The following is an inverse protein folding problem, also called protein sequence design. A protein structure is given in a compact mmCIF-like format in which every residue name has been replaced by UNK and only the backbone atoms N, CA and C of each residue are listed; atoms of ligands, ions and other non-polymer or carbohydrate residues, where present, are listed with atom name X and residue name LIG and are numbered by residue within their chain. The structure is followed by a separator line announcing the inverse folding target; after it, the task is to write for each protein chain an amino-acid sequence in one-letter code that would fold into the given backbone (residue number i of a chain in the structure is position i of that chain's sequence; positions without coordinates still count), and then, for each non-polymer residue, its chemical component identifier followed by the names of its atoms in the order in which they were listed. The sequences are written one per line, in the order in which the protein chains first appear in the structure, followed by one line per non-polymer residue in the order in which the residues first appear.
data_IF_678590030693
#
_entry.id   IF_678590030693
#
_cell.length_a   1.000
_cell.length_b   1.000
_cell.length_c   1.000
_cell.angle_alpha   90.00
_cell.angle_beta   90.00
_cell.angle_gamma   90.00
#
_symmetry.space_group_name_H-M   'P 1'
#
loop_
_entity.id
_entity.type
_entity.pdbx_description
1 polymer ?
#
# COMPACT_ATOMS: atom_id res chain seq x y z
N UNK A 1 -16.48 -1.17 -4.85
CA UNK A 1 -15.67 0.04 -4.99
C UNK A 1 -15.80 0.49 -6.66
N UNK A 2 -15.59 2.17 -6.85
CA UNK A 2 -14.95 2.32 -7.97
C UNK A 2 -14.09 2.83 -8.10
N UNK A 3 -13.12 2.05 -8.88
CA UNK A 3 -12.03 2.80 -8.77
C UNK A 3 -11.87 3.77 -10.14
N UNK A 4 -11.11 4.62 -8.93
CA UNK A 4 -10.82 5.87 -10.08
C UNK A 4 -10.18 5.57 -11.57
N UNK A 5 -10.83 5.86 -12.45
CA UNK A 5 -10.49 6.09 -14.00
C UNK A 5 -9.00 6.25 -14.67
N UNK A 6 -8.66 7.10 -13.31
CA UNK A 6 -7.03 8.08 -13.92
C UNK A 6 -5.93 6.92 -13.81
N UNK A 7 -6.16 5.82 -13.07
CA UNK A 7 -5.24 4.36 -13.44
C UNK A 7 -5.07 3.95 -14.67
N UNK A 8 -5.83 4.17 -15.67
CA UNK A 8 -5.92 3.30 -16.79
C UNK A 8 -5.47 3.82 -17.94
N UNK A 9 -4.56 5.09 -17.42
CA UNK A 9 -4.03 6.00 -18.55
C UNK A 9 -2.77 5.80 -18.81
N UNK A 10 -2.02 6.41 -20.02
CA UNK A 10 -0.67 6.63 -20.44
C UNK A 10 0.64 7.28 -19.35
N UNK A 11 -0.60 8.28 -18.47
CA UNK A 11 -0.15 8.89 -17.14
C UNK A 11 0.37 7.71 -15.95
N UNK A 12 0.38 6.77 -16.33
CA UNK A 12 0.43 5.44 -14.92
C UNK A 12 1.93 5.33 -15.48
N UNK A 13 2.31 5.39 -16.52
CA UNK A 13 3.83 4.57 -16.77
C UNK A 13 5.03 6.26 -16.31
N UNK A 14 4.28 7.71 -16.29
CA UNK A 14 4.82 8.43 -15.95
C UNK A 14 4.94 8.73 -14.44
N UNK A 15 3.65 8.70 -13.74
CA UNK A 15 3.70 8.01 -12.44
C UNK A 15 4.61 7.16 -11.60
N UNK A 16 5.05 5.59 -12.20
CA UNK A 16 5.96 5.14 -11.89
C UNK A 16 7.59 5.79 -11.67
N UNK A 17 7.76 6.13 -12.81
CA UNK A 17 8.91 7.41 -12.71
C UNK A 17 9.62 8.60 -12.45
N UNK A 18 7.96 8.95 -11.93
CA UNK A 18 7.88 10.79 -10.88
C UNK A 18 7.71 9.87 -9.48
N UNK A 19 7.24 8.83 -8.85
CA UNK A 19 6.22 8.87 -7.60
C UNK A 19 7.57 9.26 -6.71
N UNK A 20 8.91 8.32 -6.78
CA UNK A 20 9.75 8.35 -5.61
C UNK A 20 10.46 10.29 -5.32
N UNK A 21 9.99 11.06 -6.77
CA UNK A 21 10.19 12.34 -6.46
C UNK A 21 9.08 13.31 -5.89
N UNK A 22 7.77 12.48 -5.65
CA UNK A 22 6.51 12.58 -5.00
C UNK A 22 6.62 12.67 -3.45
N UNK A 23 7.11 11.49 -3.06
CA UNK A 23 7.01 10.53 -2.14
C UNK A 23 7.87 10.94 -1.03
N UNK A 24 8.42 11.90 0.08
CA UNK A 24 9.51 11.69 0.87
C UNK A 24 9.88 10.64 1.47
N UNK A 25 10.69 10.09 1.21
CA UNK A 25 11.42 8.55 1.39
C UNK A 25 11.10 7.02 0.93
N UNK A 26 10.62 7.55 -0.29
CA UNK A 26 10.14 6.51 -1.29
C UNK A 26 11.19 4.91 -1.10
N UNK A 27 11.99 5.17 -1.71
CA UNK A 27 12.81 4.21 -1.50
C UNK A 27 13.06 3.52 -0.47
N UNK A 28 13.48 4.40 0.67
CA UNK A 28 13.52 3.59 2.11
C UNK A 28 12.12 3.07 3.22
N UNK A 29 11.35 3.42 2.72
CA UNK A 29 9.88 3.23 2.86
C UNK A 29 9.32 1.65 2.11
N UNK A 30 10.24 1.18 0.69
CA UNK A 30 10.15 0.09 0.02
C UNK A 30 11.14 -1.02 0.91
N UNK A 31 12.26 -0.29 1.33
CA UNK A 31 13.48 -1.01 2.05
C UNK A 31 12.98 -1.61 3.30
N UNK A 32 12.58 -1.03 4.16
CA UNK A 32 11.92 -0.95 5.70
C UNK A 32 10.35 -1.84 5.32
N UNK A 33 9.96 -1.79 4.52
CA UNK A 33 8.82 -2.74 4.65
C UNK A 33 9.11 -4.21 4.04
N UNK A 34 10.07 -4.32 3.17
CA UNK A 34 10.86 -5.65 3.28
C UNK A 34 11.48 -6.30 4.05
N UNK A 35 12.07 -5.49 4.89
CA UNK A 35 13.23 -5.89 6.32
C UNK A 35 11.48 -6.18 6.84
N UNK A 36 10.63 -5.21 7.41
CA UNK A 36 9.66 -5.22 8.14
C UNK A 36 9.03 -6.74 8.20
N UNK A 37 8.38 -7.29 6.90
CA UNK A 37 8.18 -8.61 6.55
C UNK A 37 8.89 -10.03 6.69
N UNK A 38 10.05 -9.75 6.32
CA UNK A 38 10.89 -10.67 6.86
C UNK A 38 11.30 -10.73 8.63
N UNK A 39 11.22 -9.94 9.01
CA UNK A 39 10.97 -9.64 10.78
C UNK A 39 10.04 -10.18 11.36
N UNK A 40 8.88 -10.16 10.92
CA UNK A 40 7.59 -10.64 10.91
C UNK A 40 7.13 -11.96 11.10
N UNK A 41 8.06 -12.31 9.80
CA UNK A 41 7.40 -13.66 8.94
C UNK A 41 9.00 -14.97 9.79
N UNK A 42 9.68 -13.91 10.30
CA UNK A 42 10.73 -15.17 10.86
C UNK A 42 11.23 -15.86 9.49
N UNK A 43 12.16 -15.19 7.94
CA UNK A 43 12.36 -15.58 7.42
C UNK A 43 11.62 -17.06 6.55
N UNK A 44 10.34 -17.64 7.30
CA UNK A 44 9.90 -18.73 6.93
C UNK A 44 9.19 -17.92 5.14
N UNK A 45 9.14 -19.32 4.51
CA UNK A 45 8.14 -19.70 3.27
C UNK A 45 6.87 -19.22 3.41
N UNK A 46 7.09 -18.07 2.58
CA UNK A 46 5.32 -17.66 2.82
C UNK A 46 4.76 -17.37 1.22
N UNK A 47 3.59 -17.34 1.64
CA UNK A 47 2.80 -16.39 0.26
C UNK A 47 2.11 -15.39 0.92
N UNK A 48 2.63 -14.42 0.77
CA UNK A 48 2.13 -13.09 0.69
C UNK A 48 1.09 -12.23 -0.25
N UNK A 49 0.39 -11.82 -0.08
CA UNK A 49 -0.69 -10.29 -0.63
C UNK A 49 -0.20 -9.14 -1.16
N UNK A 50 -0.09 -8.71 -2.19
CA UNK A 50 0.28 -7.20 -2.37
C UNK A 50 -1.13 -6.67 -3.04
N UNK A 51 -1.70 -5.92 -2.53
CA UNK A 51 -2.39 -4.71 -2.40
C UNK A 51 -2.11 -3.85 -3.23
N UNK A 52 -2.23 -3.24 -4.20
CA UNK A 52 -2.37 -2.22 -4.74
C UNK A 52 -1.24 -2.38 -5.34
N UNK A 53 -1.05 -3.42 -6.23
CA UNK A 53 0.53 -3.78 -6.83
C UNK A 53 1.19 -3.17 -7.80
N UNK A 54 0.88 -2.18 -7.94
CA UNK A 54 0.93 -0.80 -8.89
C UNK A 54 2.32 -1.85 -9.65
N UNK A 55 3.03 -0.21 -10.27
CA UNK A 55 4.75 -1.20 -10.81
C UNK A 55 5.45 -2.20 -10.22
N UNK A 56 4.71 -2.93 -9.11
CA UNK A 56 5.64 -3.81 -9.13
C UNK A 56 6.70 -3.49 -7.83
N UNK A 57 7.10 -2.46 -7.33
CA UNK A 57 8.38 -1.85 -6.56
C UNK A 57 8.48 -2.76 -5.49
N UNK A 58 7.71 -3.36 -4.49
CA UNK A 58 7.31 -3.84 -3.41
C UNK A 58 7.39 -5.42 -3.76
N UNK A 59 6.95 -5.87 -4.52
CA UNK A 59 7.05 -7.14 -5.20
C UNK A 59 8.43 -7.85 -5.37
N UNK A 60 9.16 -6.41 -6.08
CA UNK A 60 10.45 -6.73 -7.10
C UNK A 60 11.29 -7.26 -5.61
N UNK A 61 11.29 -6.32 -5.12
CA UNK A 61 12.16 -6.05 -4.00
C UNK A 61 11.80 -7.19 -2.93
N UNK A 62 10.57 -7.37 -2.43
CA UNK A 62 10.68 -8.86 -1.75
C UNK A 62 10.97 -10.24 -2.42
N UNK A 63 10.82 -10.28 -3.70
CA UNK A 63 10.96 -11.78 -4.45
C UNK A 63 12.71 -12.04 -4.78
N UNK A 64 13.15 -10.41 -4.61
CA UNK A 64 14.73 -10.17 -4.37
C UNK A 64 15.54 -10.47 -3.09
N UNK A 65 14.43 -10.20 -1.90
CA UNK A 65 15.15 -10.26 -0.51
C UNK A 65 14.94 -12.16 -0.37
N UNK A 66 13.77 -12.85 -0.63
CA UNK A 66 13.83 -14.07 -0.21
C UNK A 66 13.38 -14.96 -1.64
N UNK A 67 13.76 -15.86 -1.49
CA UNK A 67 13.69 -17.20 -3.33
C UNK A 67 12.15 -17.61 -2.63
N UNK A 68 11.89 -18.10 -1.54
CA UNK A 68 11.19 -19.14 -0.74
C UNK A 68 9.37 -18.34 -0.87
N UNK A 69 9.55 -17.06 -0.90
CA UNK A 69 7.81 -15.77 -0.98
C UNK A 69 7.92 -16.47 -2.41
N UNK A 70 5.97 -16.49 -2.45
CA UNK A 70 5.80 -16.53 -3.44
C UNK A 70 4.32 -15.47 -3.58
N UNK A 71 4.53 -14.41 -4.53
CA UNK A 71 3.51 -13.23 -3.93
C UNK A 71 2.18 -13.03 -4.93
N UNK A 72 1.00 -12.96 -4.18
CA UNK A 72 -0.15 -13.10 -5.06
C UNK A 72 -0.04 -10.92 -5.40
N UNK A 73 0.06 -10.50 -6.25
CA UNK A 73 -0.07 -9.29 -6.65
C UNK A 73 -1.47 -8.91 -7.53
N UNK A 74 -2.19 -7.88 -6.42
CA UNK A 74 -3.60 -7.24 -6.62
C UNK A 74 -3.37 -5.84 -7.61
N UNK A 75 -3.78 -5.60 -8.70
CA UNK A 75 -4.49 -4.11 -8.95
C UNK A 75 -5.49 -3.87 -9.96
N UNK A 76 -5.82 -2.98 -10.03
CA UNK A 76 -7.59 -2.68 -10.75
C UNK A 76 -6.85 -2.41 -12.37
N UNK A 77 -5.97 -1.95 -11.97
CA UNK A 77 -5.00 -0.57 -13.01
C UNK A 77 -4.39 -1.81 -14.28
N UNK A 78 -5.09 -2.18 -15.23
CA UNK A 78 -4.11 -3.06 -16.42
C UNK A 78 -2.37 -2.36 -16.66
N UNK A 79 -2.60 -1.43 -16.84
CA UNK A 79 -1.23 -0.99 -17.12
C UNK A 79 -0.50 -0.94 -15.89
N UNK A 80 -0.83 -0.75 -15.17
CA UNK A 80 0.31 -1.07 -13.86
C UNK A 80 0.67 -2.32 -13.27
N UNK A 81 -1.00 -3.10 -13.68
CA UNK A 81 0.19 -4.62 -13.87
C UNK A 81 0.71 -5.23 -15.12
N UNK A 82 0.82 -4.70 -16.18
CA UNK A 82 1.57 -4.97 -17.78
C UNK A 82 2.87 -4.41 -17.19
N UNK A 83 3.26 -3.08 -16.22
CA UNK A 83 4.40 -2.54 -15.70
C UNK A 83 4.95 -3.52 -14.95
N UNK A 84 4.57 -3.79 -13.56
CA UNK A 84 4.66 -5.07 -12.96
C UNK A 84 5.51 -6.39 -13.32
N UNK A 85 4.45 -6.95 -14.05
CA UNK A 85 4.81 -8.35 -14.68
C UNK A 85 6.16 -8.20 -15.79
N UNK A 86 6.03 -7.17 -16.76
CA UNK A 86 7.32 -7.09 -17.21
C UNK A 86 8.34 -7.12 -16.28
N UNK A 87 8.89 -5.86 -15.76
CA UNK A 87 9.62 -5.75 -14.62
C UNK A 87 10.10 -7.10 -13.75
N UNK A 88 9.01 -7.92 -13.43
CA UNK A 88 9.22 -9.33 -12.85
C UNK A 88 9.51 -10.35 -13.64
N UNK A 89 9.37 -10.23 -15.12
CA UNK A 89 10.07 -11.30 -15.88
C UNK A 89 11.42 -10.97 -16.85
N UNK A 90 11.71 -9.40 -16.14
CA UNK A 90 13.54 -9.32 -17.00
C UNK A 90 14.29 -9.45 -15.71
N UNK A 91 13.39 -10.02 -14.60
CA UNK A 91 14.14 -10.69 -13.31
C UNK A 91 14.01 -11.83 -13.55
N UNK A 92 13.73 -12.87 -14.37
CA UNK A 92 13.12 -14.28 -14.34
C UNK A 92 12.37 -15.01 -12.71
N UNK A 93 11.91 -13.81 -12.44
CA UNK A 93 10.95 -14.27 -11.33
C UNK A 93 9.65 -14.59 -11.30
N UNK A 94 8.66 -14.66 -12.50
CA UNK A 94 7.61 -14.00 -12.92
C UNK A 94 6.99 -15.76 -12.48
N UNK A 95 7.31 -17.35 -12.13
CA UNK A 95 6.63 -18.74 -11.57
C UNK A 95 6.52 -18.02 -10.03
N UNK A 96 6.93 -17.28 -9.47
CA UNK A 96 6.82 -16.84 -7.80
C UNK A 96 5.28 -15.77 -8.01
N UNK A 97 4.95 -15.46 -8.59
CA UNK A 97 3.91 -14.56 -8.91
C UNK A 97 2.77 -14.82 -9.47
N UNK A 98 1.11 -14.97 -8.90
CA UNK A 98 0.12 -14.29 -9.19
C UNK A 98 -0.48 -13.13 -9.16
N UNK A 99 -1.04 -12.83 -10.42
CA UNK A 99 -1.43 -11.71 -10.46
C UNK A 99 -3.03 -11.67 -11.27
N UNK A 100 -3.54 -10.99 -10.21
CA UNK A 100 -5.31 -10.19 -10.46
C UNK A 100 -5.46 -8.88 -10.93
N UNK A 101 -5.47 -8.80 -12.19
CA UNK A 101 -6.58 -7.61 -12.86
C UNK A 101 -7.88 -7.24 -12.27
N UNK A 102 -7.91 -7.05 -10.77
CA UNK A 102 -9.30 -6.64 -10.15
C UNK A 102 -9.14 -5.89 -9.09
N UNK A 103 -10.27 -5.28 -8.71
CA UNK A 103 -10.80 -4.97 -7.51
C UNK A 103 -10.57 -6.25 -6.13
N UNK A 104 -9.62 -5.75 -4.95
CA UNK A 104 -9.95 -6.91 -4.06
C UNK A 104 -10.48 -7.97 -3.56
N UNK A 105 -12.00 -7.21 -3.34
CA UNK A 105 -13.14 -8.01 -2.81
C UNK A 105 -13.68 -8.78 -4.00
N UNK A 106 -13.18 -9.03 -5.62
CA UNK A 106 -13.33 -9.74 -6.41
C UNK A 106 -12.69 -10.82 -6.40
N UNK A 107 -11.46 -10.42 -5.92
CA UNK A 107 -10.30 -11.71 -5.61
C UNK A 107 -10.65 -12.62 -4.94
N UNK A 108 -10.96 -14.21 -5.60
CA UNK A 108 -11.21 -15.01 -4.91
C UNK A 108 -10.59 -15.48 -3.11
N UNK A 109 -11.10 -16.10 -2.29
CA UNK A 109 -10.73 -16.43 -0.95
C UNK A 109 -10.64 -18.14 -0.66
N UNK A 110 -9.43 -18.32 -1.64
CA UNK A 110 -9.27 -19.89 -1.85
C UNK A 110 -8.46 -20.68 -0.46
N UNK A 111 -7.33 -19.44 -0.83
CA UNK A 111 -6.19 -19.44 0.53
C UNK A 111 -5.74 -18.52 1.71
N UNK A 112 -5.33 -18.93 2.55
CA UNK A 112 -4.86 -17.27 3.46
C UNK A 112 -3.77 -17.30 3.29
N UNK A 113 -3.48 -15.90 3.50
CA UNK A 113 -1.85 -15.65 3.14
C UNK A 113 -1.45 -15.28 4.62
N UNK A 114 -0.16 -15.64 3.93
CA UNK A 114 0.95 -15.55 5.63
C UNK A 114 1.36 -14.30 6.09
N UNK A 115 1.41 -13.31 5.07
CA UNK A 115 1.08 -11.61 5.44
C UNK A 115 0.78 -11.07 4.24
N UNK A 116 0.23 -9.87 4.44
CA UNK A 116 0.10 -9.14 3.49
C UNK A 116 0.69 -7.35 3.53
N UNK A 117 0.78 -6.63 2.18
CA UNK A 117 1.74 -5.44 1.96
C UNK A 117 0.45 -4.61 0.94
N UNK A 118 0.13 -3.28 1.85
CA UNK A 118 -0.28 -2.12 1.02
C UNK A 118 0.13 -0.85 0.88
N UNK A 119 0.87 -0.28 0.01
CA UNK A 119 1.46 0.65 0.05
C UNK A 119 1.29 1.83 -0.84
N UNK A 120 0.94 3.02 0.13
CA UNK A 120 0.20 4.03 -0.50
C UNK A 120 -1.28 3.82 -1.42
N UNK A 121 -1.64 2.88 -0.78
CA UNK A 121 -3.10 2.52 -1.64
C UNK A 121 -4.18 3.27 -1.13
N UNK A 122 -4.25 2.95 0.66
CA UNK A 122 -5.71 3.20 1.03
C UNK A 122 -5.95 4.71 0.85
N UNK A 123 -5.27 5.56 1.04
CA UNK A 123 -5.76 6.83 0.77
C UNK A 123 -6.27 6.59 -0.60
N UNK A 124 -6.21 6.34 -1.74
CA UNK A 124 -7.59 6.52 -2.97
C UNK A 124 -8.35 5.60 -2.11
N UNK A 125 -8.79 4.99 -1.41
CA UNK A 125 -10.16 4.38 -1.19
C UNK A 125 -10.93 5.24 -0.03
N UNK A 126 -12.11 5.36 -0.48
CA UNK A 126 -13.09 5.90 0.31
C UNK A 126 -13.63 5.31 1.02
N UNK A 127 -13.77 4.17 0.92
CA UNK A 127 -14.44 2.65 2.31
C UNK A 127 -13.07 2.23 2.40
N UNK A 128 -12.74 2.81 3.11
CA UNK A 128 -11.35 2.23 3.81
C UNK A 128 -11.29 1.41 4.60
N UNK A 129 -12.21 1.17 5.95
CA UNK A 129 -12.87 0.42 7.04
C UNK A 129 -13.43 -0.90 5.75
N UNK A 130 -14.47 -1.25 4.97
CA UNK A 130 -14.42 -2.20 4.14
C UNK A 130 -12.93 -2.83 3.05
N UNK A 131 -12.28 -1.85 2.79
CA UNK A 131 -10.76 -2.62 2.25
C UNK A 131 -9.77 -2.76 3.51
N UNK A 132 -10.04 -2.91 4.75
CA UNK A 132 -8.79 -3.37 5.95
C UNK A 132 -9.40 -4.60 6.11
N UNK A 133 -11.44 -4.84 6.23
CA UNK A 133 -12.24 -6.02 6.24
C UNK A 133 -11.40 -6.96 5.00
N UNK A 134 -11.41 -6.44 3.65
CA UNK A 134 -11.46 -7.44 2.96
C UNK A 134 -9.78 -7.76 2.65
N UNK A 135 -8.53 -7.09 3.43
CA UNK A 135 -7.51 -7.67 3.47
C UNK A 135 -7.42 -8.58 4.99
N UNK A 136 -8.43 -8.28 6.06
CA UNK A 136 -8.38 -8.80 7.09
C UNK A 136 -8.84 -10.58 6.78
N UNK A 137 -9.94 -10.74 5.95
CA UNK A 137 -10.55 -11.86 5.72
C UNK A 137 -9.51 -12.88 4.88
N UNK A 138 -8.65 -12.42 4.10
CA UNK A 138 -7.69 -13.31 3.76
C UNK A 138 -6.22 -13.20 3.88
N UNK A 139 -6.22 -12.85 5.33
CA UNK A 139 -5.36 -13.41 6.73
C UNK A 139 -5.16 -14.60 6.91
N UNK A 140 -4.20 -15.20 7.20
CA UNK A 140 -4.31 -15.81 8.62
C UNK A 140 -4.33 -15.40 9.83
N UNK A 141 -4.97 -15.97 10.71
CA UNK A 141 -4.77 -15.52 12.56
C UNK A 141 -3.31 -15.09 12.48
N UNK A 142 -3.10 -14.20 13.42
CA UNK A 142 -1.67 -13.52 13.45
C UNK A 142 -0.71 -13.04 12.07
N UNK A 143 -0.95 -13.30 11.02
CA UNK A 143 -0.56 -12.56 10.14
C UNK A 143 -0.27 -10.90 9.84
N UNK A 144 1.04 -10.87 9.60
CA UNK A 144 1.08 -9.41 9.64
C UNK A 144 0.21 -8.52 8.25
N UNK A 145 -0.07 -7.53 8.26
CA UNK A 145 -0.55 -6.45 7.40
C UNK A 145 0.83 -5.67 7.61
N UNK A 146 1.42 -5.24 6.60
CA UNK A 146 2.42 -3.72 6.34
C UNK A 146 1.88 -2.83 5.48
N UNK A 147 0.99 -1.52 5.86
CA UNK A 147 0.67 -0.74 5.25
C UNK A 147 1.54 0.56 5.28
N UNK A 148 1.55 1.29 4.05
CA UNK A 148 1.72 2.64 4.12
C UNK A 148 0.52 4.15 3.64
N UNK A 149 0.40 4.83 4.02
CA UNK A 149 -0.66 5.62 3.75
C UNK A 149 -0.33 7.40 3.71
N UNK A 150 -1.31 8.25 3.36
CA UNK A 150 -0.89 9.76 3.85
C UNK A 150 -1.65 9.90 5.24
N UNK A 151 -1.17 10.47 5.92
CA UNK A 151 -1.89 10.64 7.79
C UNK A 151 -2.27 12.32 7.76
N UNK A 152 -3.13 12.37 7.87
CA UNK A 152 -3.38 13.48 8.72
C UNK A 152 -4.95 13.86 8.66
N UNK A 153 -5.30 15.35 8.50
CA UNK A 153 -6.63 15.57 8.69
C UNK A 153 -6.46 16.84 8.07
N UNK A 154 -7.01 16.66 6.33
CA UNK A 154 -6.76 18.36 5.76
C UNK A 154 -6.99 19.70 6.43
N UNK A 155 -7.82 19.97 7.01
CA UNK A 155 -8.93 20.37 7.91
C UNK A 155 -8.11 21.33 9.14
N UNK A 156 -6.78 20.87 9.58
CA UNK A 156 -6.17 21.34 10.34
C UNK A 156 -4.98 21.92 9.91
N UNK A 157 -4.31 23.16 11.25
CA UNK A 157 -3.62 24.13 10.79
C UNK A 157 -1.86 22.48 10.32
N UNK A 158 -1.66 21.75 11.50
CA UNK A 158 -0.95 20.92 11.28
C UNK A 158 -0.56 20.34 9.66
N UNK A 159 -1.80 19.58 9.29
CA UNK A 159 -1.10 19.12 8.12
C UNK A 159 -1.25 20.34 6.92
N UNK A 160 -2.03 21.43 7.38
CA UNK A 160 -1.36 22.49 6.33
C UNK A 160 0.27 22.90 6.17
N UNK A 161 0.72 22.88 7.44
CA UNK A 161 1.86 22.61 7.49
C UNK A 161 3.04 21.73 6.87
N UNK A 162 2.44 20.39 6.99
CA UNK A 162 3.13 19.51 6.00
C UNK A 162 2.91 18.83 4.68
N UNK A 163 1.63 20.11 4.72
CA UNK A 163 1.55 20.02 3.24
C UNK A 163 2.02 20.85 2.40
N UNK A 164 2.28 22.56 2.81
CA UNK A 164 3.67 22.63 2.45
C UNK A 164 5.06 22.61 2.63
N UNK A 165 5.04 21.56 3.29
CA UNK A 165 6.79 20.93 4.03
C UNK A 165 6.68 20.46 2.08
N UNK A 166 6.03 19.58 1.71
CA UNK A 166 5.53 18.60 1.14
C UNK A 166 6.08 19.51 -0.38
N UNK A 167 5.02 20.37 -0.12
CA UNK A 167 5.27 21.35 -1.59
C UNK A 167 6.60 21.68 -1.95
N UNK A 168 7.73 22.22 -0.70
CA UNK A 168 8.92 22.65 -1.11
C UNK A 168 10.11 21.24 -1.38
N UNK A 169 9.64 19.99 -0.50
CA UNK A 169 9.81 18.73 -1.54
C UNK A 169 9.79 18.27 -2.82
N UNK A 170 8.65 18.53 -3.33
CA UNK A 170 8.03 18.49 -4.56
C UNK A 170 9.29 19.42 -5.74
N UNK A 171 9.27 20.45 -5.14
CA UNK A 171 9.94 21.78 -6.13
C UNK A 171 11.33 21.51 -5.89
N UNK A 172 12.25 20.73 -4.90
CA UNK A 172 13.28 20.38 -4.65
C UNK A 172 13.90 19.18 -5.53
N UNK A 173 12.72 18.46 -5.81
CA UNK A 173 13.10 17.22 -6.70
C UNK A 173 12.88 17.70 -8.17
N UNK A 174 12.78 19.03 -8.63
CA UNK A 174 12.27 19.79 -9.79
C UNK A 174 11.31 19.50 -10.20
N UNK A 175 10.32 18.89 -10.06
CA UNK A 175 8.51 19.12 -9.72
C UNK A 175 8.03 20.35 -9.79
N UNK A 176 7.09 20.49 -11.52
CA UNK A 176 6.60 21.54 -11.42
C UNK A 176 5.62 21.92 -10.68
N UNK A 177 4.86 23.06 -10.31
CA UNK A 177 4.23 23.56 -9.19
C UNK A 177 2.34 22.82 -9.72
N UNK A 178 2.28 22.57 -10.84
CA UNK A 178 1.20 22.05 -11.62
C UNK A 178 1.24 20.60 -10.72
N UNK A 179 2.09 20.10 -10.76
CA UNK A 179 2.33 18.67 -10.00
C UNK A 179 1.52 18.64 -8.58
N UNK A 180 2.06 20.03 -7.53
CA UNK A 180 1.62 19.70 -6.29
C UNK A 180 -0.29 20.07 -6.38
N UNK A 181 -0.06 21.72 -6.97
CA UNK A 181 -1.59 21.97 -7.40
C UNK A 181 -2.42 20.41 -7.76
N UNK A 182 -2.45 20.02 -8.59
CA UNK A 182 -2.93 18.90 -8.58
C UNK A 182 -3.07 17.50 -7.70
N UNK A 183 -2.25 17.35 -7.13
CA UNK A 183 -2.01 16.99 -5.65
C UNK A 183 -3.11 17.28 -4.57
N UNK A 184 -3.14 18.68 -4.30
CA UNK A 184 -4.10 19.70 -3.66
C UNK A 184 -5.45 19.34 -3.80
N UNK A 185 -5.46 19.54 -5.10
CA UNK A 185 -7.05 19.78 -5.37
C UNK A 185 -7.94 18.21 -5.60
N UNK A 186 -7.00 17.34 -5.50
CA UNK A 186 -7.55 16.23 -5.20
C UNK A 186 -8.06 15.32 -3.80
N UNK A 187 -7.57 16.41 -3.09
CA UNK A 187 -7.61 16.00 -1.67
C UNK A 187 -9.42 15.91 -1.15
N UNK A 188 -9.47 15.37 -0.49
CA UNK A 188 -11.05 14.97 -0.40
C UNK A 188 -11.71 14.63 -1.13
N UNK A 189 -11.37 14.40 -2.38
CA UNK A 189 -12.17 14.58 -3.57
C UNK A 189 -12.03 12.66 -4.46
N UNK A 190 -10.55 12.30 -4.19
CA UNK A 190 -9.89 11.23 -4.67
C UNK A 190 -8.78 10.93 -4.33
N UNK A 191 -8.58 11.78 -2.84
CA UNK A 191 -7.31 11.13 -2.35
C UNK A 191 -8.17 11.64 -0.91
N UNK A 192 -7.81 10.74 -0.21
CA UNK A 192 -8.50 11.02 1.66
C UNK A 192 -7.74 10.64 2.43
N UNK A 193 -6.63 11.47 2.68
CA UNK A 193 -5.77 11.09 4.38
C UNK A 193 -6.81 10.48 5.19
N UNK A 194 -5.64 10.18 6.35
CA UNK A 194 -6.59 9.83 7.10
C UNK A 194 -5.90 10.28 8.71
N UNK A 195 -6.34 10.37 9.96
CA UNK A 195 -5.48 10.51 11.13
C UNK A 195 -5.46 9.50 11.67
N UNK A 196 -3.98 9.29 12.23
CA UNK A 196 -3.58 8.09 13.05
C UNK A 196 -4.74 7.38 13.86
N UNK A 197 -5.16 8.51 14.79
CA UNK A 197 -6.66 8.02 15.76
C UNK A 197 -7.51 7.05 15.04
N UNK A 198 -8.32 7.79 13.74
CA UNK A 198 -9.27 7.46 12.64
C UNK A 198 -8.42 5.57 11.81
N UNK A 199 -7.25 5.88 11.28
CA UNK A 199 -6.65 4.74 11.23
C UNK A 199 -6.73 3.33 12.00
N UNK A 200 -6.10 3.59 13.22
CA UNK A 200 -5.91 3.18 14.42
C UNK A 200 -7.39 2.24 14.84
N UNK A 201 -8.60 3.25 14.74
CA UNK A 201 -9.58 2.53 14.81
C UNK A 201 -10.43 1.73 13.61
N UNK A 202 -10.24 2.37 12.55
CA UNK A 202 -10.02 0.85 11.51
C UNK A 202 -9.94 0.36 11.65
N UNK A 203 -8.82 -0.49 11.71
CA UNK A 203 -7.74 -1.22 12.05
C UNK A 203 -8.16 -2.05 12.98
N UNK A 204 -8.33 -2.22 13.87
CA UNK A 204 -9.07 -1.99 15.06
C UNK A 204 -10.16 -3.15 15.15
N UNK A 205 -11.39 -2.14 14.05
CA UNK A 205 -13.10 -2.64 14.09
C UNK A 205 -12.76 -3.78 12.87
N UNK A 206 -11.05 -3.61 12.05
CA UNK A 206 -11.17 -4.81 10.84
C UNK A 206 -10.72 -6.03 11.58
N UNK A 207 -10.54 -6.09 12.63
CA UNK A 207 -10.05 -7.15 13.52
C UNK A 207 -7.98 -7.51 13.59
N UNK A 208 -7.29 -6.13 13.13
CA UNK A 208 -6.36 -6.25 13.74
C UNK A 208 -5.93 -5.63 14.62
N UNK A 209 -4.86 -5.97 15.26
CA UNK A 209 -4.10 -5.78 16.85
C UNK A 209 -2.92 -5.63 16.17
N UNK A 210 -1.95 -4.85 17.49
CA UNK A 210 -0.43 -4.70 17.99
C UNK A 210 0.05 -3.59 16.96
N UNK A 211 -0.87 -2.48 16.35
CA UNK A 211 -0.89 -1.75 16.12
C UNK A 211 0.70 -0.88 15.86
N UNK A 212 1.48 -0.65 15.29
CA UNK A 212 3.02 -0.32 15.51
C UNK A 212 3.70 0.21 14.57
N UNK A 213 3.33 1.74 13.90
CA UNK A 213 4.57 2.37 13.26
C UNK A 213 6.15 2.45 12.99
N UNK A 214 6.57 2.04 11.84
CA UNK A 214 7.98 1.65 11.04
C UNK A 214 8.63 2.88 10.41
N UNK A 215 7.82 3.33 9.70
CA UNK A 215 8.28 4.59 9.03
C UNK A 215 7.46 5.79 9.44
N UNK A 216 8.42 6.94 9.33
CA UNK A 216 7.68 8.45 9.03
C UNK A 216 8.07 9.34 8.12
N UNK A 217 7.78 9.92 7.40
CA UNK A 217 8.75 10.84 6.42
C UNK A 217 7.58 12.01 5.99
N UNK A 218 7.20 13.04 7.06
CA UNK A 218 6.33 14.58 6.92
C UNK A 218 4.51 13.60 7.13
N UNK A 219 3.90 13.86 6.11
CA UNK A 219 3.03 13.01 6.05
C UNK A 219 2.48 11.33 6.01
N UNK A 220 3.85 11.07 5.07
CA UNK A 220 3.72 9.44 4.93
C UNK A 220 3.74 8.85 5.40
N UNK A 221 2.90 8.16 6.54
CA UNK A 221 3.34 6.86 7.29
C UNK A 221 2.83 5.36 7.36
N UNK A 222 4.43 4.45 7.65
CA UNK A 222 4.08 3.33 7.83
C UNK A 222 3.87 2.33 8.92
N UNK A 223 3.11 1.63 9.10
CA UNK A 223 2.51 1.10 10.23
C UNK A 223 2.44 -0.42 9.77
N UNK A 224 2.88 -1.30 10.93
CA UNK A 224 3.46 -2.82 11.12
C UNK A 224 1.41 -3.14 12.21
N UNK A 225 0.67 -4.06 11.97
CA UNK A 225 -0.41 -5.08 12.43
C UNK A 225 -0.66 -6.19 12.49
N UNK A 226 -1.38 -6.73 13.36
CA UNK A 226 -1.02 -8.30 12.99
C UNK A 226 -2.89 -8.83 13.00
N UNK A 227 -3.29 -9.74 12.03
CA UNK A 227 -4.33 -10.24 12.28
C UNK A 227 -5.02 -10.96 13.47
N UNK A 228 -6.16 -10.37 14.33
CA UNK A 228 -6.23 -11.19 15.64
C UNK A 228 -6.80 -12.60 14.97
N UNK A 229 -6.85 -12.77 16.77
CA UNK A 229 -7.52 -14.16 16.00
C UNK A 229 -9.01 -13.74 15.81
N UNK A 230 -9.81 -14.86 15.13
CA UNK A 230 -11.26 -15.27 15.01
C UNK A 230 -11.77 -15.56 16.32
N UNK A 231 -12.55 -14.19 16.93
CA UNK A 231 -13.46 -14.40 17.77
C UNK A 231 -14.16 -15.55 17.50
N UNK A 232 -14.31 -16.53 18.77
CA UNK A 232 -15.66 -17.45 17.94
C UNK A 232 -16.95 -16.39 17.86
N UNK A 233 -17.62 -16.08 16.92
CA UNK A 233 -18.68 -15.27 17.18
C UNK A 233 -19.79 -16.72 17.85
N UNK A 234 -20.01 -16.21 19.21
CA UNK A 234 -20.62 -17.26 20.02
C UNK A 234 -22.22 -17.36 19.47
N UNK A 235 -22.42 -18.59 19.12
CA UNK A 235 -23.68 -19.36 19.04
C UNK A 235 -25.18 -18.53 20.05
#
# INVERSE_FOLDING_TARGET
MSVNQHWHDPVAESYAATIAHKVPGYHLLHELTVDRVEIELMGAASRMLTVGAGGGEEIINMLQRNKDWHITGVDPSPTMLDMAKRRVAQLHMQDRVTWYEMALDKVPVEKLYDAAVSLLVIHFVKDQLTFLQEIARRLQPGAPLVLAFIQGDPETPTFQKELHMLSLFMKRQGLGKEVFTTFRERLGVTTYPVSEEKMTAQLTEAGFQDIRPYFQAGMIKGIVCKRGDRKAVGK
#
